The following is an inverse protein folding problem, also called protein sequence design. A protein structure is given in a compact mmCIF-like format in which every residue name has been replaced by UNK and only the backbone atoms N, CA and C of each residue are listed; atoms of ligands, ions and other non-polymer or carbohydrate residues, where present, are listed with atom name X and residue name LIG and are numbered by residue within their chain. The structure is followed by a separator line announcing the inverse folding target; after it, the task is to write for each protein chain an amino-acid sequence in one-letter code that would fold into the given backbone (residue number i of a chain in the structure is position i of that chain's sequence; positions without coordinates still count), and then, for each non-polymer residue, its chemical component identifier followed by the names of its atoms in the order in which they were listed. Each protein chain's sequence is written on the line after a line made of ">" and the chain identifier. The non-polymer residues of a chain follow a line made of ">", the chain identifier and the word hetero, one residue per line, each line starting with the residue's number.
data_IF_853626667034
#
_entry.id   IF_853626667034
#
_cell.length_a   1.000
_cell.length_b   1.000
_cell.length_c   1.000
_cell.angle_alpha   90.00
_cell.angle_beta   90.00
_cell.angle_gamma   90.00
#
_symmetry.space_group_name_H-M   'P 1'
#
loop_
_entity.id
_entity.type
_entity.pdbx_description
1 polymer ?
#
# COMPACT_ATOMS: atom_id res chain seq x y z
N UNK A 1 10.57 19.06 1.69
CA UNK A 1 11.04 18.03 2.02
C UNK A 1 10.81 16.76 0.44
N UNK A 2 11.40 16.21 0.04
CA UNK A 2 11.51 15.83 -1.33
C UNK A 2 10.31 14.43 -0.61
N UNK A 3 9.43 14.02 -1.57
CA UNK A 3 8.99 12.41 -0.99
C UNK A 3 9.45 11.66 -2.63
N UNK A 4 10.92 11.01 -2.03
CA UNK A 4 11.46 10.22 -2.99
C UNK A 4 11.54 8.69 -2.49
N UNK A 5 11.81 7.77 -2.81
CA UNK A 5 11.83 6.78 -2.43
C UNK A 5 13.38 6.76 -2.31
N UNK A 6 14.39 7.10 -3.26
CA UNK A 6 15.77 7.58 -2.72
C UNK A 6 16.27 8.00 -1.12
N UNK A 7 15.54 8.49 -0.56
CA UNK A 7 15.62 9.04 0.83
C UNK A 7 15.71 7.41 1.29
N UNK A 8 15.91 6.07 1.22
CA UNK A 8 15.53 5.07 1.65
C UNK A 8 16.28 3.81 1.01
N UNK A 9 16.58 4.18 -0.36
CA UNK A 9 17.70 3.22 -1.21
C UNK A 9 18.98 3.75 -1.36
N UNK A 10 19.31 5.09 -1.42
CA UNK A 10 20.36 5.52 -2.05
C UNK A 10 21.10 5.95 -1.28
N UNK A 11 22.97 5.67 -1.21
CA UNK A 11 23.68 5.91 -0.11
C UNK A 11 24.25 4.62 0.45
N UNK A 12 25.69 4.34 1.00
CA UNK A 12 25.86 3.76 2.02
C UNK A 12 24.98 3.29 2.95
N UNK A 13 24.81 4.24 3.87
CA UNK A 13 23.87 4.74 5.23
C UNK A 13 22.85 3.97 5.06
N UNK A 14 22.36 3.71 3.74
CA UNK A 14 21.10 2.83 3.51
C UNK A 14 20.96 1.37 3.40
N UNK A 15 22.00 0.67 3.77
CA UNK A 15 22.03 -0.65 3.57
C UNK A 15 21.34 -1.69 4.65
N UNK A 16 20.87 -0.90 5.65
CA UNK A 16 20.03 -1.73 6.48
C UNK A 16 18.49 -1.92 5.84
N UNK A 17 18.41 -0.55 5.32
CA UNK A 17 16.68 -0.33 4.57
C UNK A 17 16.83 -1.73 3.61
N UNK A 18 17.83 -1.45 2.53
CA UNK A 18 17.88 -2.03 1.12
C UNK A 18 17.87 -4.22 2.29
N UNK A 19 18.39 -4.40 3.07
CA UNK A 19 18.35 -5.56 3.63
C UNK A 19 16.88 -6.12 3.49
N UNK A 20 16.32 -4.93 4.40
CA UNK A 20 14.88 -4.90 4.58
C UNK A 20 13.95 -5.66 3.68
N UNK A 21 14.15 -4.37 2.52
CA UNK A 21 13.43 -4.47 1.08
C UNK A 21 14.04 -5.84 0.43
N UNK A 22 15.33 -6.57 0.15
CA UNK A 22 15.70 -7.70 0.07
C UNK A 22 14.97 -8.51 0.65
N UNK A 23 14.88 -8.92 1.88
CA UNK A 23 14.47 -9.75 2.42
C UNK A 23 12.94 -9.79 2.02
N UNK A 24 12.20 -8.68 2.26
CA UNK A 24 10.54 -8.98 1.27
C UNK A 24 10.90 -9.69 -0.36
N UNK A 25 12.12 -10.03 -1.06
CA UNK A 25 12.49 -10.60 -2.07
C UNK A 25 12.39 -9.60 -3.46
N UNK A 26 12.62 -7.91 -2.88
CA UNK A 26 13.16 -7.00 -4.00
C UNK A 26 13.89 -7.56 -4.48
N UNK A 27 14.56 -6.95 -5.55
CA UNK A 27 16.05 -7.08 -6.54
C UNK A 27 16.59 -6.11 -6.52
N UNK A 28 17.87 -6.09 -6.81
CA UNK A 28 18.44 -4.63 -6.77
C UNK A 28 18.02 -3.74 -7.92
N UNK A 29 17.59 -4.16 -9.27
CA UNK A 29 16.25 -3.19 -9.96
C UNK A 29 15.43 -2.84 -9.75
N UNK A 30 14.80 -3.80 -8.89
CA UNK A 30 13.64 -3.31 -8.31
C UNK A 30 13.98 -1.78 -7.78
N UNK A 31 14.68 -2.09 -6.59
CA UNK A 31 15.40 -1.30 -5.83
C UNK A 31 16.16 0.29 -6.53
N UNK A 32 16.16 0.31 -7.57
CA UNK A 32 16.09 1.07 -8.43
C UNK A 32 15.44 2.38 -9.19
N UNK A 33 13.98 1.29 -9.33
CA UNK A 33 13.27 2.20 -9.69
C UNK A 33 12.32 3.04 -8.63
N UNK A 34 11.48 4.12 -9.01
CA UNK A 34 10.28 4.53 -8.51
C UNK A 34 9.33 3.69 -7.16
N UNK A 35 9.47 3.71 -6.22
CA UNK A 35 8.34 3.30 -5.40
C UNK A 35 6.93 3.66 -5.37
N UNK A 36 5.97 2.94 -5.63
CA UNK A 36 4.60 3.35 -5.65
C UNK A 36 3.95 2.33 -4.62
N UNK A 37 3.21 3.20 -3.49
CA UNK A 37 2.44 2.75 -2.76
C UNK A 37 0.85 2.62 -3.21
N UNK A 38 0.67 1.05 -3.35
CA UNK A 38 -0.80 0.62 -3.51
C UNK A 38 -1.44 0.52 -1.79
N UNK A 39 -2.47 1.54 -2.23
CA UNK A 39 -3.14 1.35 -0.90
C UNK A 39 -4.99 1.19 -0.96
N UNK A 40 -5.38 -0.12 -0.16
CA UNK A 40 -6.85 -0.29 0.14
C UNK A 40 -7.70 0.09 1.36
N UNK A 41 -8.37 -0.02 1.08
CA UNK A 41 -9.44 -0.60 2.32
C UNK A 41 -10.16 -1.40 2.28
N UNK A 42 -10.08 -2.66 1.92
CA UNK A 42 -10.73 -4.18 1.94
C UNK A 42 -10.73 -4.53 3.23
N UNK A 43 -11.53 -4.99 3.74
CA UNK A 43 -12.19 -6.06 4.41
C UNK A 43 -13.74 -6.64 4.73
N UNK A 44 -13.71 -7.13 5.41
CA UNK A 44 -14.84 -8.23 5.21
C UNK A 44 -15.80 -7.62 5.97
N UNK A 45 -16.04 -6.11 6.34
CA UNK A 45 -16.89 -5.41 7.59
C UNK A 45 -17.92 -4.76 6.33
N UNK A 46 -18.04 -5.07 5.37
CA UNK A 46 -18.91 -4.11 4.19
C UNK A 46 -18.80 -4.49 2.66
N UNK A 47 -19.75 -4.89 1.91
CA UNK A 47 -19.85 -4.97 0.47
C UNK A 47 -19.21 -4.26 0.16
N UNK A 48 -18.96 -2.86 -0.26
CA UNK A 48 -18.22 -1.93 -0.48
C UNK A 48 -17.02 -1.93 -0.55
N UNK A 49 -15.88 -2.58 0.28
CA UNK A 49 -14.64 -3.18 0.41
C UNK A 49 -14.16 -3.90 -0.13
N UNK A 50 -14.71 -5.31 0.25
CA UNK A 50 -14.40 -6.73 0.12
C UNK A 50 -13.59 -7.37 -1.24
N UNK A 51 -13.72 -6.34 -2.09
CA UNK A 51 -13.06 -6.76 -3.54
C UNK A 51 -12.09 -5.99 -3.61
N UNK A 52 -11.59 -4.72 -2.93
CA UNK A 52 -10.19 -3.99 -3.11
C UNK A 52 -9.18 -4.90 -2.98
N UNK A 53 -8.68 -5.92 -2.04
CA UNK A 53 -7.32 -6.48 -2.06
C UNK A 53 -7.42 -7.31 -3.47
N UNK A 54 -8.15 -7.60 -3.93
CA UNK A 54 -8.35 -8.24 -5.71
C UNK A 54 -7.97 -7.13 -6.72
N UNK A 55 -8.28 -5.71 -6.37
CA UNK A 55 -7.98 -4.91 -7.37
C UNK A 55 -6.92 -3.85 -7.04
N UNK A 56 -6.59 -3.93 -5.86
CA UNK A 56 -4.88 -3.71 -5.18
C UNK A 56 -4.16 -4.62 -6.59
N UNK A 57 -4.02 -5.97 -6.06
CA UNK A 57 -3.54 -6.87 -7.02
C UNK A 57 -2.92 -6.35 -8.73
N UNK A 58 -4.13 -5.95 -8.76
CA UNK A 58 -4.45 -5.66 -10.59
C UNK A 58 -4.16 -4.22 -10.68
N UNK A 59 -3.53 -3.45 -9.58
CA UNK A 59 -3.12 -2.28 -9.62
C UNK A 59 -1.49 -2.48 -9.47
N UNK A 60 -1.24 -3.02 -8.68
CA UNK A 60 0.39 -3.30 -8.55
C UNK A 60 1.00 -3.76 -9.65
N UNK A 61 -0.11 -4.46 -10.60
CA UNK A 61 0.69 -4.98 -12.19
C UNK A 61 0.76 -4.18 -12.83
N UNK A 62 -0.12 -2.83 -13.01
CA UNK A 62 -0.07 -1.80 -14.18
C UNK A 62 0.95 -0.81 -13.43
N UNK A 63 1.30 -0.73 -12.08
CA UNK A 63 2.38 -0.10 -11.12
C UNK A 63 3.80 -0.77 -11.96
N UNK A 64 3.83 -2.09 -12.21
CA UNK A 64 4.91 -2.88 -12.22
C UNK A 64 5.53 -2.54 -13.42
N UNK A 65 3.96 -3.01 -14.33
CA UNK A 65 4.31 -2.45 -16.05
C UNK A 65 4.28 -0.86 -16.09
N UNK A 66 4.25 -0.32 -15.63
CA UNK A 66 5.11 1.06 -15.75
C UNK A 66 6.66 1.85 -15.42
N UNK A 67 7.06 0.26 -14.72
CA UNK A 67 8.30 0.52 -14.74
C UNK A 67 8.94 1.08 -13.01
N UNK A 68 7.87 0.72 -12.34
CA UNK A 68 7.89 1.08 -10.64
C UNK A 68 7.89 0.00 -10.16
N UNK A 69 8.17 0.22 -8.87
CA UNK A 69 7.99 -0.74 -7.94
C UNK A 69 6.84 -0.58 -7.15
N UNK A 70 5.82 -1.43 -6.94
CA UNK A 70 4.66 -1.56 -6.11
C UNK A 70 4.78 -1.94 -4.66
N UNK A 71 4.09 -0.98 -3.68
CA UNK A 71 4.20 -1.63 -2.53
C UNK A 71 2.89 -1.32 -1.72
N UNK A 72 2.03 -2.70 -1.62
CA UNK A 72 0.91 -2.54 -0.89
C UNK A 72 0.69 -2.65 0.37
N UNK A 73 -0.44 -1.56 0.63
CA UNK A 73 -0.90 -1.62 2.30
C UNK A 73 -2.06 -1.89 2.23
N UNK A 74 -2.72 -1.80 3.79
CA UNK A 74 -4.33 -1.82 3.75
C UNK A 74 -4.48 -0.60 4.93
N UNK A 75 -5.82 0.49 4.85
CA UNK A 75 -5.92 1.03 5.76
C UNK A 75 -7.41 0.58 6.43
N UNK A 76 -8.16 1.29 7.53
CA UNK A 76 -9.34 0.72 7.73
C UNK A 76 -10.29 1.76 7.34
N UNK A 77 -11.58 1.08 7.16
CA UNK A 77 -12.53 1.31 6.40
C UNK A 77 -13.92 1.18 7.22
N UNK A 78 -15.29 2.02 7.39
CA UNK A 78 -16.40 1.24 8.39
C UNK A 78 -17.76 1.18 7.28
N UNK A 79 -18.57 0.94 7.59
CA UNK A 79 -19.90 1.19 7.04
C UNK A 79 -20.89 2.17 7.90
N UNK A 80 -21.34 3.45 7.14
CA UNK A 80 -22.53 4.03 7.39
C UNK A 80 -23.36 3.11 7.69
N UNK A 81 -23.97 2.64 6.17
CA UNK A 81 -25.03 1.80 5.85
C UNK A 81 -25.63 0.44 7.51
N UNK A 82 -24.07 0.30 8.09
CA UNK A 82 -24.29 -0.91 8.99
C UNK A 82 -24.42 -0.16 10.36
N UNK A 83 -23.79 1.01 10.25
CA UNK A 83 -23.81 1.42 11.76
C UNK A 83 -24.51 2.91 11.88
N UNK A 84 -25.23 2.70 11.12
CA UNK A 84 -26.58 3.99 10.93
C UNK A 84 -27.57 3.37 12.09
N UNK A 85 -28.28 4.66 13.09
CA UNK A 85 -29.11 4.03 13.78
C UNK A 85 -28.44 3.48 15.47
N UNK A 86 -27.41 3.53 15.63
CA UNK A 86 -26.35 3.23 16.84
C UNK A 86 -25.13 4.03 17.41
N UNK A 87 -24.79 3.85 17.90
CA UNK A 87 -23.94 4.73 18.94
C UNK A 87 -22.32 4.00 18.14
N UNK A 88 -22.44 3.07 16.92
CA UNK A 88 -20.76 3.14 16.21
C UNK A 88 -20.86 4.12 14.88
N UNK A 89 -21.74 4.87 14.65
CA UNK A 89 -22.22 6.69 13.69
C UNK A 89 -21.43 7.23 14.38
N UNK A 90 -20.98 7.16 15.27
CA UNK A 90 -19.83 7.88 16.12
C UNK A 90 -18.57 8.25 15.93
N UNK A 91 -17.81 6.88 14.64
CA UNK A 91 -16.89 5.95 14.41
C UNK A 91 -17.02 6.64 13.12
N UNK A 92 -18.20 6.65 11.92
CA UNK A 92 -17.81 7.31 10.65
C UNK A 92 -16.68 8.11 10.34
N UNK A 93 -16.97 9.71 11.17
CA UNK A 93 -16.18 10.86 10.63
C UNK A 93 -14.93 10.64 11.65
#
# INVERSE_FOLDING_TARGET
>A
MEISSRNVVEGTARAPHRAMYKAMGLTDDDLSKPFVGVCHTGNEATPCNIHLPGLAQKAKDGVKDAGATPREFSTIAVSDGIAMGHEGMKSSL
#
